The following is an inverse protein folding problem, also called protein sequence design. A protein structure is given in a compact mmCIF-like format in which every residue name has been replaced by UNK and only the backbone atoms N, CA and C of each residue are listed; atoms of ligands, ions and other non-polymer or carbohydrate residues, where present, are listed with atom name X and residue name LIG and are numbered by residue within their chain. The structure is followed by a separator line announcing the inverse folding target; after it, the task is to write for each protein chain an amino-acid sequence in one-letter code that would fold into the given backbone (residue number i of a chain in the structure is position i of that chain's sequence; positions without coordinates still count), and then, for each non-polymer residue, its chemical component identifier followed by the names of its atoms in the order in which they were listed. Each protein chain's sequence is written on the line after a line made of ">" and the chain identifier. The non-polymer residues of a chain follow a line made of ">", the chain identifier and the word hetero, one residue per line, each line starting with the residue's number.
data_IF_026879992753
#
_entry.id   IF_026879992753
#
_cell.length_a   1.000
_cell.length_b   1.000
_cell.length_c   1.000
_cell.angle_alpha   90.00
_cell.angle_beta   90.00
_cell.angle_gamma   90.00
#
_symmetry.space_group_name_H-M   'P 1'
#
loop_
_entity.id
_entity.type
_entity.pdbx_description
1 polymer ?
#
# COMPACT_ATOMS: atom_id res chain seq x y z
N UNK A 1 -7.14 -38.93 -3.77
CA UNK A 1 -7.42 -37.87 -3.31
C UNK A 1 -7.00 -37.27 -4.73
N UNK A 2 -8.65 -36.30 -5.43
CA UNK A 2 -8.28 -35.32 -6.54
C UNK A 2 -7.73 -34.30 -5.67
N UNK A 3 -5.84 -33.97 -6.19
CA UNK A 3 -5.23 -32.52 -5.86
C UNK A 3 -6.40 -31.41 -6.26
N UNK A 4 -6.99 -30.41 -5.77
CA UNK A 4 -7.62 -29.42 -6.30
C UNK A 4 -6.23 -28.66 -7.00
N UNK A 5 -6.75 -28.67 -8.42
CA UNK A 5 -5.95 -27.61 -9.15
C UNK A 5 -6.87 -26.22 -8.65
N UNK A 6 -5.80 -25.76 -7.97
CA UNK A 6 -5.62 -24.28 -8.26
C UNK A 6 -5.77 -23.58 -9.29
N UNK A 7 -6.88 -23.23 -10.17
CA UNK A 7 -6.29 -22.63 -11.12
C UNK A 7 -5.95 -21.18 -10.73
N UNK A 8 -4.72 -20.48 -11.27
CA UNK A 8 -4.12 -19.66 -11.05
C UNK A 8 -4.56 -18.56 -11.89
N UNK A 9 -5.03 -17.65 -11.91
CA UNK A 9 -4.99 -16.47 -12.70
C UNK A 9 -4.50 -15.61 -13.80
N UNK A 10 -4.99 -15.71 -14.88
CA UNK A 10 -4.72 -14.85 -15.95
C UNK A 10 -4.92 -13.39 -15.82
N UNK A 11 -4.32 -12.51 -15.65
CA UNK A 11 -4.41 -10.78 -15.65
C UNK A 11 -4.31 -10.29 -16.69
N UNK A 12 -5.41 -9.82 -17.09
CA UNK A 12 -5.79 -9.17 -18.38
C UNK A 12 -5.26 -7.50 -17.88
N UNK A 13 -4.47 -7.28 -18.92
CA UNK A 13 -4.24 -6.10 -19.13
C UNK A 13 -5.53 -5.00 -19.89
N UNK A 14 -5.43 -4.02 -18.59
CA UNK A 14 -6.83 -2.71 -19.32
C UNK A 14 -6.36 -1.49 -19.44
N UNK A 15 -5.56 -0.79 -18.57
CA UNK A 15 -4.80 0.30 -18.53
C UNK A 15 -3.73 0.37 -19.00
N UNK A 16 -2.59 -0.30 -18.65
CA UNK A 16 -1.14 -0.26 -18.68
C UNK A 16 -0.67 -1.49 -19.84
N UNK A 17 0.78 -1.04 -20.03
CA UNK A 17 1.40 -1.95 -21.04
C UNK A 17 2.29 -2.73 -20.31
N UNK A 18 2.58 -3.73 -20.97
CA UNK A 18 3.90 -4.23 -20.37
C UNK A 18 5.29 -3.61 -20.55
N UNK A 19 5.86 -3.53 -19.66
CA UNK A 19 7.14 -2.69 -19.55
C UNK A 19 6.89 -1.39 -19.41
N UNK A 20 5.60 -0.73 -19.04
CA UNK A 20 5.21 0.88 -18.50
C UNK A 20 5.18 0.91 -17.41
N UNK A 21 5.90 1.29 -16.55
CA UNK A 21 5.69 1.78 -15.21
C UNK A 21 4.51 2.62 -15.27
N UNK A 22 3.56 2.11 -14.12
CA UNK A 22 2.48 2.78 -13.91
C UNK A 22 2.65 4.54 -12.67
N UNK A 23 3.09 4.74 -12.15
CA UNK A 23 3.95 5.93 -12.03
C UNK A 23 4.32 6.83 -12.58
N UNK A 24 4.80 6.59 -14.41
CA UNK A 24 5.13 7.26 -15.49
C UNK A 24 3.51 7.85 -16.13
N UNK A 25 2.66 7.61 -15.97
CA UNK A 25 1.25 7.64 -16.70
C UNK A 25 0.81 9.06 -15.99
N UNK A 26 1.16 10.01 -15.28
CA UNK A 26 0.79 11.15 -14.45
C UNK A 26 2.47 11.91 -14.24
N UNK A 27 1.79 13.36 -14.17
CA UNK A 27 2.84 14.19 -13.84
C UNK A 27 2.65 14.45 -12.27
N UNK A 28 4.10 14.34 -11.52
CA UNK A 28 4.44 14.39 -10.05
C UNK A 28 4.33 15.68 -9.22
N UNK A 29 4.04 16.55 -8.49
CA UNK A 29 4.42 17.29 -8.24
C UNK A 29 4.62 17.72 -6.53
N UNK A 30 5.53 18.18 -5.88
CA UNK A 30 5.28 18.62 -4.13
C UNK A 30 4.56 19.66 -3.76
N UNK A 31 3.49 19.41 -2.92
CA UNK A 31 2.79 20.21 -2.26
C UNK A 31 3.00 20.02 -0.36
N UNK A 32 2.66 21.33 -0.01
CA UNK A 32 2.86 21.38 1.55
C UNK A 32 1.14 20.59 1.79
N UNK A 33 1.01 19.87 2.87
CA UNK A 33 0.15 19.96 3.63
C UNK A 33 0.35 19.94 5.06
N UNK A 34 -0.69 20.61 5.73
CA UNK A 34 -0.72 20.97 7.02
C UNK A 34 -2.01 20.87 7.61
N UNK A 35 -2.02 20.53 8.77
CA UNK A 35 -3.07 19.91 9.42
C UNK A 35 -3.48 21.13 10.71
N UNK A 36 -4.09 21.95 11.49
CA UNK A 36 -3.43 22.88 12.36
C UNK A 36 -5.25 22.55 13.04
N UNK A 37 -5.39 22.76 14.20
CA UNK A 37 -6.24 22.74 15.09
C UNK A 37 -7.27 23.89 15.03
N UNK A 38 -8.38 23.69 15.91
CA UNK A 38 -8.99 25.03 15.37
C UNK A 38 -9.30 26.44 16.23
N UNK A 39 -7.41 26.21 17.32
CA UNK A 39 -6.93 27.46 17.71
C UNK A 39 -6.10 27.80 16.80
N UNK A 40 -5.89 26.96 15.52
CA UNK A 40 -4.55 27.73 14.83
C UNK A 40 -3.08 26.57 14.88
N UNK A 41 -2.92 26.49 16.29
CA UNK A 41 -1.91 25.47 16.74
C UNK A 41 -1.67 24.70 15.55
N UNK A 42 -0.19 23.80 15.12
CA UNK A 42 -0.25 23.25 13.57
C UNK A 42 0.33 21.91 14.59
N UNK A 43 -0.68 20.85 13.91
CA UNK A 43 -0.76 19.47 14.62
C UNK A 43 0.51 18.27 13.85
N UNK A 44 0.60 18.84 12.28
CA UNK A 44 1.40 18.43 11.51
C UNK A 44 1.79 19.37 10.16
N UNK A 45 2.49 18.82 9.41
CA UNK A 45 3.06 20.09 8.51
C UNK A 45 4.53 19.32 7.67
N UNK A 46 4.14 18.77 6.25
CA UNK A 46 5.11 18.08 5.46
C UNK A 46 4.76 19.09 3.97
N UNK A 47 6.19 19.99 3.94
CA UNK A 47 5.64 20.96 3.10
C UNK A 47 6.53 20.56 2.23
N UNK A 48 7.07 19.39 1.35
CA UNK A 48 7.53 18.58 -0.03
C UNK A 48 6.62 17.05 -0.05
N UNK A 49 5.40 16.58 0.60
CA UNK A 49 4.68 15.74 0.22
C UNK A 49 4.50 15.80 -1.26
N UNK A 50 5.25 14.42 -2.13
CA UNK A 50 5.08 14.06 -3.42
C UNK A 50 3.88 13.15 -3.49
N UNK A 51 2.90 13.97 -4.50
CA UNK A 51 1.90 13.65 -5.16
C UNK A 51 1.36 13.46 -6.87
N UNK A 52 0.56 12.87 -7.12
CA UNK A 52 -0.02 13.34 -8.54
C UNK A 52 -0.10 15.13 -8.59
N UNK A 53 0.08 15.83 -9.61
CA UNK A 53 -0.51 17.18 -9.79
C UNK A 53 -1.90 17.19 -9.78
N UNK A 54 -2.60 16.30 -10.84
CA UNK A 54 -3.95 16.12 -10.96
C UNK A 54 -5.23 15.85 -9.47
N UNK A 55 -4.06 15.18 -8.43
CA UNK A 55 -4.84 15.10 -7.28
C UNK A 55 -5.22 16.61 -6.79
N UNK A 56 -6.34 16.85 -5.96
CA UNK A 56 -7.02 17.67 -4.89
C UNK A 56 -6.32 18.44 -3.91
N UNK A 57 -6.17 19.33 -3.26
CA UNK A 57 -5.23 19.88 -2.32
C UNK A 57 -5.99 18.85 -0.95
N UNK A 58 -7.02 19.22 -1.02
CA UNK A 58 -7.89 17.65 -0.35
C UNK A 58 -7.59 16.69 -0.03
N UNK A 59 -7.61 15.62 -1.58
CA UNK A 59 -6.63 14.33 -1.19
C UNK A 59 -5.51 14.53 -1.04
N UNK A 60 -4.68 15.24 -1.38
CA UNK A 60 -3.01 15.33 -0.88
C UNK A 60 -3.49 15.33 0.84
N UNK A 61 -3.89 16.24 1.19
CA UNK A 61 -4.13 16.56 3.19
C UNK A 61 -4.04 15.23 3.31
N UNK A 62 -5.37 14.52 2.68
CA UNK A 62 -5.79 13.45 3.40
C UNK A 62 -4.96 11.83 3.61
N UNK A 63 -4.66 11.98 2.13
CA UNK A 63 -3.20 11.00 2.26
C UNK A 63 -1.98 11.31 2.93
N UNK A 64 -1.44 12.78 3.02
CA UNK A 64 -0.54 12.80 3.93
C UNK A 64 -1.14 12.67 5.36
N UNK A 65 -2.11 13.37 5.81
CA UNK A 65 -2.07 13.25 7.42
C UNK A 65 -2.52 12.09 7.55
N UNK A 66 -3.47 11.20 7.20
CA UNK A 66 -4.09 9.88 7.45
C UNK A 66 -3.03 8.61 7.17
N UNK A 67 -2.62 8.34 5.42
CA UNK A 67 -2.17 7.77 5.40
C UNK A 67 -1.15 7.64 4.76
N UNK A 68 -0.10 8.51 5.09
CA UNK A 68 1.40 8.19 4.87
C UNK A 68 1.75 7.95 6.41
N UNK A 69 2.85 6.66 6.53
CA UNK A 69 3.42 6.35 7.77
C UNK A 69 4.13 7.57 7.85
N UNK A 70 3.86 8.03 9.37
CA UNK A 70 4.70 9.29 9.88
C UNK A 70 6.12 9.08 10.80
N UNK A 71 6.84 7.52 10.68
CA UNK A 71 7.81 6.93 11.66
C UNK A 71 8.22 5.16 11.37
N UNK A 72 9.56 5.11 11.13
CA UNK A 72 10.56 3.94 10.36
C UNK A 72 10.30 3.49 9.22
N UNK A 73 10.28 4.75 8.49
CA UNK A 73 10.83 4.42 7.12
C UNK A 73 11.87 4.58 6.68
N UNK A 74 12.63 3.80 6.01
CA UNK A 74 14.00 3.57 5.41
C UNK A 74 13.96 5.06 4.60
N UNK A 75 15.18 6.45 5.22
CA UNK A 75 15.32 7.56 4.21
C UNK A 75 16.07 7.40 3.14
N UNK A 76 17.03 6.52 2.65
CA UNK A 76 18.21 5.57 1.89
C UNK A 76 17.45 6.53 0.34
N UNK A 77 16.35 5.52 0.17
CA UNK A 77 15.79 6.09 -1.37
C UNK A 77 15.21 7.40 -2.00
N UNK A 78 15.06 8.01 -0.73
CA UNK A 78 14.36 9.12 -1.19
C UNK A 78 12.92 8.98 -1.61
N UNK A 79 12.12 10.08 -1.51
CA UNK A 79 10.99 9.98 -2.45
C UNK A 79 11.19 9.11 -4.27
N UNK A 80 12.06 9.01 -4.46
CA UNK A 80 12.05 8.39 -6.07
C UNK A 80 12.94 7.02 -5.45
N UNK A 81 13.20 6.52 -4.07
CA UNK A 81 13.51 5.19 -3.95
C UNK A 81 12.27 3.60 -4.25
N UNK A 82 11.48 4.35 -4.81
CA UNK A 82 10.54 3.39 -5.57
C UNK A 82 11.79 2.49 -6.58
N UNK A 83 11.94 1.26 -6.71
CA UNK A 83 12.32 0.69 -7.44
C UNK A 83 11.48 0.26 -9.19
N UNK A 84 12.93 0.59 -9.60
CA UNK A 84 12.10 0.26 -10.95
C UNK A 84 11.40 -0.85 -11.42
N UNK A 85 9.92 -1.34 -11.94
CA UNK A 85 9.01 -2.00 -12.11
C UNK A 85 9.61 -3.52 -12.01
N UNK A 86 10.80 -4.06 -12.13
CA UNK A 86 11.84 -5.15 -12.39
C UNK A 86 11.87 -5.41 -10.89
N UNK A 87 11.75 -4.27 -10.11
CA UNK A 87 12.60 -4.49 -8.45
C UNK A 87 11.38 -4.02 -7.21
N UNK A 88 10.21 -3.30 -7.99
CA UNK A 88 8.65 -3.91 -6.88
C UNK A 88 8.66 -5.20 -6.38
N UNK A 89 9.36 -6.10 -6.46
CA UNK A 89 8.93 -7.25 -6.46
C UNK A 89 9.96 -7.78 -5.01
N UNK A 90 11.24 -7.21 -4.62
CA UNK A 90 12.11 -7.30 -3.61
C UNK A 90 11.62 -6.53 -2.53
N UNK A 91 10.80 -7.91 -2.07
CA UNK A 91 11.04 -7.37 -0.11
C UNK A 91 12.49 -6.87 0.41
N UNK A 92 12.43 -5.55 1.04
CA UNK A 92 13.62 -5.05 1.87
C UNK A 92 13.86 -5.93 3.08
N UNK A 93 15.47 -6.90 2.85
CA UNK A 93 15.73 -7.72 4.12
C UNK A 93 16.23 -6.82 5.19
N UNK A 94 15.56 -7.50 6.65
CA UNK A 94 15.96 -6.68 7.85
C UNK A 94 17.81 -6.14 7.51
N UNK A 95 19.02 -7.08 7.07
CA UNK A 95 19.82 -6.80 6.61
C UNK A 95 20.25 -5.14 6.23
N UNK A 96 19.13 -4.93 5.58
CA UNK A 96 19.37 -3.67 5.17
C UNK A 96 19.00 -2.45 5.55
N UNK A 97 18.19 -2.28 6.32
CA UNK A 97 17.41 -1.97 7.77
C UNK A 97 18.26 -1.30 8.60
N UNK A 98 19.64 -2.12 8.83
CA UNK A 98 20.31 -1.52 9.62
C UNK A 98 21.21 -0.83 9.48
N UNK A 99 21.35 0.47 10.22
CA UNK A 99 22.12 1.77 10.22
C UNK A 99 21.34 3.09 8.93
N UNK A 100 20.22 2.40 8.74
CA UNK A 100 19.81 3.37 7.87
C UNK A 100 18.97 4.75 8.55
N UNK A 101 18.94 6.20 8.19
CA UNK A 101 17.87 7.22 8.84
C UNK A 101 16.64 6.92 8.23
N UNK A 102 15.99 6.83 9.56
CA UNK A 102 14.04 6.35 9.21
C UNK A 102 13.48 7.49 10.09
N UNK A 103 12.30 7.47 9.15
CA UNK A 103 11.01 8.79 8.98
C UNK A 103 10.27 8.48 8.29
N UNK A 104 9.13 9.44 7.95
CA UNK A 104 8.36 8.96 7.63
C UNK A 104 7.97 9.02 6.01
N UNK A 105 6.68 8.78 5.41
CA UNK A 105 6.48 8.33 3.59
C UNK A 105 6.77 9.63 3.41
N UNK A 106 7.26 10.41 2.44
CA UNK A 106 7.12 11.78 1.40
C UNK A 106 6.24 11.27 0.49
N UNK A 107 5.81 10.36 -0.13
CA UNK A 107 5.43 10.36 -1.96
C UNK A 107 4.25 9.32 -1.79
N UNK A 108 3.32 9.30 -2.20
CA UNK A 108 2.10 8.79 -2.42
C UNK A 108 2.42 7.70 -3.27
N UNK A 109 3.90 7.66 -4.50
CA UNK A 109 4.40 6.30 -4.55
C UNK A 109 4.73 5.20 -3.77
N UNK A 110 5.10 5.82 -2.35
CA UNK A 110 5.92 4.51 -1.55
C UNK A 110 4.39 3.94 -0.94
N UNK A 111 3.52 4.90 -0.62
CA UNK A 111 1.80 4.25 -0.14
C UNK A 111 1.28 3.37 -1.26
N UNK A 112 1.19 3.86 -2.24
CA UNK A 112 0.53 2.47 -3.71
C UNK A 112 1.79 1.67 -3.55
N UNK A 113 2.76 1.74 -3.60
CA UNK A 113 3.68 0.30 -4.27
C UNK A 113 3.85 -0.45 -2.93
N UNK A 114 3.88 0.04 -1.71
CA UNK A 114 3.19 -0.71 -0.72
C UNK A 114 2.18 -1.89 -0.40
N UNK A 115 1.21 -1.42 -0.57
CA UNK A 115 -0.04 -2.18 -0.84
C UNK A 115 0.09 -2.89 -1.73
N UNK A 116 0.45 -2.22 -3.28
CA UNK A 116 0.41 -3.03 -4.66
C UNK A 116 1.11 -4.25 -4.33
N UNK A 117 2.58 -4.07 -3.88
CA UNK A 117 3.69 -4.60 -4.20
C UNK A 117 3.40 -6.11 -2.93
N UNK A 118 2.93 -5.49 -1.94
CA UNK A 118 2.47 -6.66 -0.77
C UNK A 118 1.33 -7.85 -1.02
N UNK A 119 0.36 -7.01 -2.01
CA UNK A 119 -0.70 -7.83 -2.28
C UNK A 119 -0.26 -8.82 -3.67
N UNK A 120 0.73 -8.05 -4.16
CA UNK A 120 1.32 -9.01 -5.50
C UNK A 120 2.10 -10.32 -4.65
N UNK A 121 2.61 -9.78 -3.55
CA UNK A 121 3.99 -10.94 -2.86
C UNK A 121 3.15 -11.64 -2.53
N UNK A 122 1.92 -11.68 -1.96
CA UNK A 122 1.35 -12.37 -1.14
C UNK A 122 0.04 -13.41 -2.46
N UNK A 123 0.04 -13.00 -3.72
CA UNK A 123 -0.51 -13.36 -4.56
C UNK A 123 0.75 -14.51 -5.22
N UNK A 124 1.97 -14.30 -5.43
CA UNK A 124 3.14 -14.78 -5.49
C UNK A 124 3.18 -16.04 -4.64
N UNK A 125 3.40 -16.08 -3.26
CA UNK A 125 3.59 -16.73 -2.55
C UNK A 125 2.70 -17.59 -2.53
N UNK A 126 1.39 -17.52 -2.32
CA UNK A 126 -0.09 -18.50 -2.40
C UNK A 126 -0.85 -18.93 -4.07
N UNK A 127 0.60 -18.61 -5.05
CA UNK A 127 0.62 -19.38 -6.50
C UNK A 127 -0.64 -19.04 -6.88
N UNK A 128 -1.37 -17.30 -6.76
CA UNK A 128 -2.17 -17.15 -7.61
C UNK A 128 -2.18 -16.59 -8.91
N UNK A 129 -1.15 -16.64 -9.25
CA UNK A 129 -0.58 -16.03 -10.67
C UNK A 129 0.09 -17.17 -11.39
N UNK A 130 -0.74 -17.24 -12.67
CA UNK A 130 -0.49 -18.14 -14.05
C UNK A 130 1.06 -18.05 -14.36
N UNK A 131 1.51 -16.94 -13.98
CA UNK A 131 3.33 -16.20 -14.33
C UNK A 131 3.56 -15.41 -14.00
N UNK A 132 4.71 -14.98 -14.03
CA UNK A 132 5.66 -14.07 -13.49
C UNK A 132 4.89 -12.49 -13.91
N UNK A 133 4.24 -12.82 -15.01
CA UNK A 133 3.91 -11.22 -16.41
C UNK A 133 2.36 -11.44 -15.67
N UNK A 134 1.64 -12.32 -15.58
CA UNK A 134 0.50 -11.80 -14.91
C UNK A 134 0.37 -11.37 -13.77
N UNK A 135 1.72 -11.48 -12.18
CA UNK A 135 1.91 -10.95 -11.44
C UNK A 135 2.60 -9.60 -11.89
N UNK A 136 2.75 -9.09 -12.47
CA UNK A 136 3.71 -7.59 -12.68
C UNK A 136 1.81 -7.26 -13.54
N UNK A 137 1.43 -7.50 -14.30
CA UNK A 137 0.26 -7.47 -14.64
C UNK A 137 -0.50 -6.85 -13.27
N UNK A 138 -1.00 -7.94 -12.56
CA UNK A 138 -1.65 -7.21 -11.69
C UNK A 138 -1.10 -5.95 -10.71
N UNK A 139 0.10 -6.00 -10.29
CA UNK A 139 1.07 -4.76 -9.77
C UNK A 139 0.47 -3.45 -10.62
N UNK A 140 1.02 -3.59 -11.72
CA UNK A 140 0.69 -2.34 -12.79
C UNK A 140 -0.83 -1.71 -12.96
N UNK A 141 -1.85 -2.82 -13.15
CA UNK A 141 -3.06 -2.37 -13.20
C UNK A 141 -3.63 -1.78 -11.47
N UNK A 142 -3.37 -2.29 -10.68
CA UNK A 142 -3.29 -1.90 -9.80
C UNK A 142 -3.08 -0.49 -9.11
N UNK A 143 -1.59 -0.52 -9.54
CA UNK A 143 -0.91 0.91 -8.86
C UNK A 143 -1.35 1.64 -9.96
N UNK A 144 -1.76 1.78 -11.35
CA UNK A 144 -2.43 2.72 -11.98
C UNK A 144 -4.34 3.19 -11.19
N UNK A 145 -4.68 2.02 -11.26
CA UNK A 145 -6.19 2.47 -10.99
C UNK A 145 -5.55 3.13 -9.39
N UNK A 146 -5.24 3.35 -8.24
CA UNK A 146 -4.94 3.85 -7.55
C UNK A 146 -4.27 5.43 -7.67
N UNK A 147 -3.15 5.22 -8.75
CA UNK A 147 -2.54 6.92 -8.90
C UNK A 147 -3.56 7.33 -9.47
N UNK A 148 -4.58 7.02 -10.41
CA UNK A 148 -5.76 7.74 -11.52
C UNK A 148 -6.97 7.62 -10.45
N UNK A 149 -6.69 7.40 -8.96
CA UNK A 149 -8.40 7.45 -8.13
C UNK A 149 -9.35 6.41 -8.82
N UNK A 150 -9.30 5.66 -9.42
CA UNK A 150 -10.46 4.91 -10.18
C UNK A 150 -10.82 3.91 -9.24
N UNK A 151 -9.63 3.73 -8.39
CA UNK A 151 -10.55 2.58 -7.05
C UNK A 151 -9.95 3.23 -5.69
N UNK A 152 -10.23 2.65 -4.60
CA UNK A 152 -9.27 3.11 -2.88
C UNK A 152 -9.72 1.84 -2.28
N UNK A 153 -8.93 1.29 -1.47
CA UNK A 153 -8.76 1.07 -0.47
C UNK A 153 -9.76 1.62 0.56
N UNK A 154 -10.41 0.51 1.53
CA UNK A 154 -10.63 1.20 3.08
C UNK A 154 -9.39 1.68 3.96
N UNK A 155 -9.46 2.22 4.91
CA UNK A 155 -8.87 3.12 5.34
C UNK A 155 -7.75 2.28 6.26
N UNK A 156 -7.78 1.10 6.78
CA UNK A 156 -7.44 0.21 7.58
C UNK A 156 -6.14 -0.43 6.65
N UNK A 157 -6.74 -0.58 5.53
CA UNK A 157 -5.60 -1.18 4.34
C UNK A 157 -4.58 -0.13 3.77
N UNK A 158 -4.84 0.99 3.83
CA UNK A 158 -3.92 2.55 3.28
C UNK A 158 -3.18 2.14 4.86
N UNK A 159 -3.63 2.50 5.65
CA UNK A 159 -2.79 2.47 7.04
C UNK A 159 -1.50 1.22 7.37
N UNK A 160 -1.84 0.38 7.14
CA UNK A 160 -0.87 -1.22 7.70
C UNK A 160 -0.28 -1.84 6.67
N UNK A 161 -0.89 -1.88 5.44
CA UNK A 161 -0.93 -2.80 4.39
C UNK A 161 0.17 -2.98 3.54
N UNK A 162 1.71 -3.78 3.97
CA UNK A 162 2.96 -3.53 3.19
C UNK A 162 3.62 -2.70 4.03
N UNK A 163 3.42 -2.11 5.17
CA UNK A 163 4.68 -1.87 6.23
C UNK A 163 6.00 -2.51 6.51
N UNK A 164 5.39 -4.03 6.93
CA UNK A 164 6.47 -5.27 6.85
C UNK A 164 6.84 -5.68 5.63
N UNK A 165 6.48 -5.72 4.86
CA UNK A 165 6.82 -6.18 3.53
C UNK A 165 8.21 -5.04 2.68
N UNK A 166 7.37 -3.43 2.86
CA UNK A 166 8.42 -2.81 2.13
C UNK A 166 9.52 -2.18 2.96
N UNK A 167 9.28 -2.37 4.28
CA UNK A 167 9.91 -1.42 4.98
C UNK A 167 11.08 -2.12 6.26
N UNK A 168 9.83 -3.67 6.59
CA UNK A 168 10.40 -4.49 7.49
C UNK A 168 10.07 -4.01 9.04
N UNK A 169 9.08 -2.85 9.03
CA UNK A 169 8.37 -2.47 9.94
C UNK A 169 7.69 -3.38 10.96
N UNK A 170 7.66 -3.53 12.03
CA UNK A 170 6.88 -4.45 12.77
C UNK A 170 6.51 -4.05 13.93
N UNK A 171 5.56 -4.72 14.72
CA UNK A 171 4.76 -4.25 15.78
C UNK A 171 4.43 -4.93 16.47
N UNK A 172 4.23 -5.01 17.64
CA UNK A 172 3.77 -6.14 18.93
C UNK A 172 1.84 -6.46 18.46
N UNK A 173 2.03 -8.06 18.51
CA UNK A 173 0.48 -8.46 18.01
C UNK A 173 -0.34 -7.89 19.04
N UNK A 174 -1.92 -7.83 18.05
CA UNK A 174 -2.68 -7.03 18.65
C UNK A 174 -3.82 -7.92 19.09
N UNK A 175 -3.58 -9.74 19.60
CA UNK A 175 -4.19 -10.47 19.67
C UNK A 175 -5.20 -10.92 18.90
N UNK A 176 -5.07 -10.85 17.38
CA UNK A 176 -5.75 -11.14 16.22
C UNK A 176 -5.45 -12.67 16.37
N UNK A 177 -6.25 -13.44 15.11
CA UNK A 177 -6.04 -15.14 14.78
C UNK A 177 -5.46 -15.21 13.65
N UNK A 178 -5.24 -15.58 12.69
CA UNK A 178 -4.62 -15.81 11.66
C UNK A 178 -4.71 -17.15 11.03
N UNK A 179 -5.57 -17.54 10.20
CA UNK A 179 -5.39 -18.90 9.32
C UNK A 179 -4.16 -19.29 8.79
N UNK A 180 -3.58 -20.47 8.80
CA UNK A 180 -2.49 -20.98 8.30
C UNK A 180 -3.07 -21.10 6.32
N UNK A 181 -2.70 -20.98 6.30
CA UNK A 181 -3.00 -21.07 4.43
C UNK A 181 -3.11 -22.71 4.05
N UNK A 182 -2.15 -23.83 4.89
CA UNK A 182 -1.48 -24.90 4.04
C UNK A 182 -2.55 -25.67 5.04
N UNK A 183 -2.46 -25.34 6.02
CA UNK A 183 -3.30 -26.49 7.35
C UNK A 183 -4.49 -26.01 7.73
N UNK A 184 -5.13 -24.35 7.54
CA UNK A 184 -6.26 -24.26 7.94
C UNK A 184 -6.43 -24.13 9.40
N UNK A 185 -5.09 -24.51 10.22
CA UNK A 185 -5.42 -23.75 11.76
C UNK A 185 -5.27 -22.31 11.97
N UNK A 186 -6.10 -22.10 13.11
CA UNK A 186 -6.50 -20.64 13.57
C UNK A 186 -4.81 -20.83 14.34
N UNK A 187 -3.81 -19.71 14.25
CA UNK A 187 -2.97 -19.41 15.21
C UNK A 187 -2.75 -18.12 15.67
N UNK A 188 -2.69 -17.48 17.11
CA UNK A 188 -2.87 -16.16 17.29
C UNK A 188 -1.02 -15.32 16.15
N UNK A 189 -1.73 -13.93 15.84
CA UNK A 189 -1.09 -13.19 14.69
C UNK A 189 0.50 -13.04 15.94
N UNK A 190 1.84 -13.37 15.23
CA UNK A 190 2.76 -12.91 16.40
C UNK A 190 3.17 -11.97 16.09
N UNK A 191 2.93 -10.79 15.09
CA UNK A 191 3.01 -9.31 14.56
C UNK A 191 1.74 -8.55 14.28
N UNK A 192 1.67 -7.63 14.34
CA UNK A 192 0.95 -6.72 14.05
C UNK A 192 0.34 -6.61 12.44
N UNK A 193 1.62 -6.34 11.24
CA UNK A 193 1.81 -6.24 10.27
C UNK A 193 1.97 -7.02 9.77
N UNK A 194 2.55 -8.33 9.79
CA UNK A 194 3.19 -9.06 8.82
C UNK A 194 1.70 -10.15 8.20
N UNK A 195 0.62 -9.68 8.85
CA UNK A 195 -0.81 -10.17 8.30
C UNK A 195 -2.11 -9.80 8.66
N UNK A 196 -1.89 -8.18 8.62
CA UNK A 196 -2.99 -7.09 8.81
C UNK A 196 -4.72 -7.24 8.69
N UNK A 197 -5.44 -7.77 9.56
CA UNK A 197 -6.27 -7.66 9.55
C UNK A 197 -7.79 -6.51 8.59
N UNK A 198 -7.92 -6.78 7.93
CA UNK A 198 -8.86 -5.82 7.00
C UNK A 198 -10.24 -5.39 8.10
N UNK A 199 -10.24 -4.51 8.53
CA UNK A 199 -11.60 -4.07 8.91
C UNK A 199 -12.61 -4.03 8.03
N UNK A 200 -13.73 -4.18 8.29
CA UNK A 200 -15.14 -4.04 7.20
C UNK A 200 -15.32 -2.55 7.57
N UNK A 201 -15.36 -1.26 6.93
CA UNK A 201 -16.48 -0.14 7.07
C UNK A 201 -18.00 -0.34 6.20
N UNK A 202 -18.98 0.29 7.32
CA UNK A 202 -20.00 0.30 7.46
C UNK A 202 -20.49 1.46 6.47
N UNK A 203 -20.90 1.14 5.05
CA UNK A 203 -21.32 2.52 4.78
C UNK A 203 -23.11 2.10 4.52
N UNK A 204 -23.58 3.03 5.46
CA UNK A 204 -25.15 3.26 5.42
C UNK A 204 -25.70 4.06 4.71
N UNK A 205 -26.30 4.08 3.42
CA UNK A 205 -26.88 5.58 2.91
C UNK A 205 -28.02 5.65 4.09
N UNK A 206 -27.96 6.65 4.21
CA UNK A 206 -29.49 7.27 4.72
C UNK A 206 -29.74 8.12 3.44
N UNK A 207 -30.93 7.81 3.32
CA UNK A 207 -32.04 8.37 2.37
C UNK A 207 -32.20 9.71 3.40
N UNK A 208 -33.04 10.94 2.75
CA UNK A 208 -33.13 12.04 3.51
C UNK A 208 -34.99 12.37 3.40
N UNK A 209 -35.43 10.54 4.15
CA UNK A 209 -36.79 10.79 4.05
C UNK A 209 -37.30 10.99 5.70
N UNK A 210 -37.11 12.41 5.93
CA UNK A 210 -37.82 12.71 7.28
C UNK A 210 -38.81 12.59 7.17
N UNK A 211 -39.81 11.83 7.26
CA UNK A 211 -41.32 11.59 7.55
C UNK A 211 -41.89 11.30 8.51
#
# INVERSE_FOLDING_TARGET
>A
GRASRHHAMKITRKFTKPGQDPFATVEWTTRSSKISNPDGSVVFEMPDAEVPKAWSQLATDIMVSKYFRKAGVPQDGGPKGIASPGEATKRRSDAATKGVETGPEKSAKQVIHRLAGCWRHWGETHGYFDSTEDAQAFYDELAYMLVHQIAAPNSPQWFNTGLEWAYGINGPAQGHWVADHETGELKLADDAYTHPQPHACFIQSVTDDLV
#
